data_IF_141784669359
#
_entry.id   IF_141784669359
#
_cell.length_a   1.000
_cell.length_b   1.000
_cell.length_c   1.000
_cell.angle_alpha   90.00
_cell.angle_beta   90.00
_cell.angle_gamma   90.00
#
_symmetry.space_group_name_H-M   'P 1'
#
loop_
_entity.id
_entity.type
_entity.pdbx_description
1 polymer ?
#
# COMPACT_ATOMS: atom_id res chain seq x y z
N UNK A 1 26.29 10.70 -0.74
CA UNK A 1 25.02 9.83 0.20
C UNK A 1 24.91 11.09 0.99
N UNK A 2 25.34 11.59 2.37
CA UNK A 2 25.20 12.09 3.55
C UNK A 2 24.14 13.07 3.27
N UNK A 3 25.21 13.96 1.97
CA UNK A 3 23.92 15.14 1.10
C UNK A 3 22.56 15.00 0.63
N UNK A 4 22.85 13.18 0.12
CA UNK A 4 21.99 12.96 -0.31
C UNK A 4 20.50 13.13 0.39
N UNK A 5 20.79 12.58 1.24
CA UNK A 5 20.03 11.50 2.52
C UNK A 5 19.77 12.82 3.52
N UNK A 6 20.27 13.57 3.92
CA UNK A 6 19.88 14.61 4.98
C UNK A 6 19.60 15.96 4.01
N UNK A 7 19.65 16.16 3.02
CA UNK A 7 19.43 16.92 2.17
C UNK A 7 17.61 16.74 1.53
N UNK A 8 17.77 15.59 0.99
CA UNK A 8 15.96 15.15 1.17
C UNK A 8 15.45 14.77 2.24
N UNK A 9 15.77 14.25 3.58
CA UNK A 9 15.22 14.63 4.51
C UNK A 9 14.54 15.74 5.02
N UNK A 10 15.72 17.07 5.20
CA UNK A 10 15.22 18.61 5.33
C UNK A 10 14.34 19.17 4.37
N UNK A 11 14.33 19.17 3.07
CA UNK A 11 13.55 19.47 1.89
C UNK A 11 11.97 19.19 2.54
N UNK A 12 11.71 17.39 1.98
CA UNK A 12 10.29 17.44 3.28
C UNK A 12 10.00 17.88 4.08
N UNK A 13 10.88 18.10 5.35
CA UNK A 13 10.33 18.97 6.68
C UNK A 13 10.20 20.12 6.25
N UNK A 14 10.85 21.07 5.41
CA UNK A 14 10.86 22.60 4.89
C UNK A 14 9.63 22.40 4.48
N UNK A 15 9.20 21.75 3.64
CA UNK A 15 7.96 21.37 2.77
C UNK A 15 6.46 21.21 3.66
N UNK A 16 6.84 20.81 4.57
CA UNK A 16 5.66 20.51 5.31
C UNK A 16 4.69 19.07 4.96
N UNK A 17 5.71 17.92 3.95
CA UNK A 17 5.40 16.91 3.49
C UNK A 17 4.76 15.91 4.92
N UNK A 18 3.75 15.50 4.61
CA UNK A 18 2.93 14.45 6.11
C UNK A 18 3.63 13.22 5.48
N UNK A 19 3.26 12.80 4.25
CA UNK A 19 2.68 11.41 3.81
C UNK A 19 3.50 11.20 2.25
N UNK A 20 3.92 10.46 2.02
CA UNK A 20 5.00 10.14 0.79
C UNK A 20 3.58 8.61 -0.11
N UNK A 21 3.56 8.61 -1.21
CA UNK A 21 3.87 7.65 -1.91
C UNK A 21 4.67 7.23 -3.03
N UNK A 22 5.20 5.96 -3.61
CA UNK A 22 6.18 6.02 -4.33
C UNK A 22 5.38 4.61 -5.31
N UNK A 23 5.52 5.05 -6.52
CA UNK A 23 5.40 4.18 -7.62
C UNK A 23 6.20 2.76 -7.19
N UNK A 24 5.76 1.19 -7.84
CA UNK A 24 7.00 0.78 -7.73
C UNK A 24 8.52 0.67 -8.09
N UNK A 25 9.71 0.22 -7.24
CA UNK A 25 10.75 0.43 -7.79
C UNK A 25 11.16 0.31 -8.99
N UNK A 26 11.69 0.88 -9.58
CA UNK A 26 12.21 0.27 -11.06
C UNK A 26 13.07 -0.69 -10.88
N UNK A 27 13.47 -1.67 -10.93
CA UNK A 27 14.37 -2.92 -11.61
C UNK A 27 15.11 -2.93 -12.91
N UNK A 28 16.20 -3.41 -12.94
CA UNK A 28 17.05 -3.93 -14.19
C UNK A 28 18.04 -4.70 -14.30
N UNK A 29 18.36 -5.11 -15.54
CA UNK A 29 18.85 -6.11 -15.30
C UNK A 29 19.95 -6.11 -16.11
N UNK A 30 20.67 -7.36 -16.43
CA UNK A 30 22.65 -7.18 -16.39
C UNK A 30 23.51 -7.51 -15.56
N UNK A 31 24.77 -6.19 -15.39
CA UNK A 31 25.73 -6.12 -14.63
C UNK A 31 25.83 -4.47 -14.45
N UNK A 32 26.75 -4.39 -13.06
CA UNK A 32 26.54 -2.96 -12.96
C UNK A 32 28.56 -2.92 -12.26
N UNK A 33 29.28 -2.20 -12.77
CA UNK A 33 30.61 -2.16 -12.22
C UNK A 33 30.88 -1.14 -10.86
N UNK A 34 30.97 -1.90 -10.10
CA UNK A 34 31.52 -1.11 -8.87
C UNK A 34 32.96 -1.28 -8.16
N UNK A 35 33.27 -0.60 -6.91
CA UNK A 35 34.85 -0.49 -6.60
C UNK A 35 34.87 -1.73 -6.18
N UNK A 36 33.79 -3.02 -5.97
CA UNK A 36 34.10 -4.37 -5.47
C UNK A 36 33.74 -4.72 -6.71
N UNK A 37 34.24 -4.69 -7.87
CA UNK A 37 34.12 -5.61 -9.23
C UNK A 37 33.08 -5.09 -9.88
N UNK A 38 32.38 -6.31 -10.79
CA UNK A 38 31.09 -6.46 -11.30
C UNK A 38 30.21 -7.23 -10.60
N UNK A 39 28.95 -6.65 -10.38
CA UNK A 39 28.10 -7.15 -9.35
C UNK A 39 26.68 -7.25 -9.96
N UNK A 40 26.00 -8.31 -9.98
CA UNK A 40 24.70 -8.39 -10.79
C UNK A 40 23.65 -6.63 -10.90
N UNK A 41 22.41 -6.75 -11.44
CA UNK A 41 21.64 -6.06 -11.58
C UNK A 41 20.30 -6.36 -11.55
N UNK A 42 19.28 -6.12 -10.52
CA UNK A 42 19.77 -4.69 -9.61
C UNK A 42 20.73 -5.22 -8.45
N UNK A 43 21.66 -4.53 -7.87
CA UNK A 43 22.96 -4.72 -7.01
C UNK A 43 22.56 -5.21 -5.56
N UNK A 44 23.63 -5.91 -5.08
CA UNK A 44 23.05 -6.81 -3.81
C UNK A 44 22.26 -5.97 -2.65
N UNK A 45 22.80 -5.35 -2.50
CA UNK A 45 21.95 -4.12 -1.33
C UNK A 45 20.66 -3.84 -1.77
N UNK A 46 20.54 -3.03 -2.98
CA UNK A 46 19.07 -3.18 -3.33
C UNK A 46 18.34 -4.21 -3.67
N UNK A 47 18.65 -5.19 -3.93
CA UNK A 47 18.13 -7.03 -3.88
C UNK A 47 17.75 -7.38 -2.43
N UNK A 48 18.63 -6.76 -1.29
CA UNK A 48 17.89 -7.02 0.25
C UNK A 48 17.43 -6.37 0.45
N UNK A 49 17.51 -5.01 0.41
CA UNK A 49 16.83 -3.55 0.90
C UNK A 49 15.29 -4.24 0.03
N UNK A 50 15.37 -4.39 -1.11
CA UNK A 50 13.40 -4.61 -1.59
C UNK A 50 13.16 -6.17 -1.08
N UNK A 51 13.80 -7.49 -0.75
CA UNK A 51 13.20 -8.41 -0.36
C UNK A 51 13.00 -8.12 1.15
N UNK A 52 13.53 -7.36 1.58
CA UNK A 52 13.55 -7.06 2.64
C UNK A 52 12.36 -6.67 3.96
N UNK A 53 11.97 -6.04 3.07
CA UNK A 53 10.96 -5.22 3.57
C UNK A 53 9.76 -5.20 2.34
N UNK A 54 9.56 -6.22 1.34
CA UNK A 54 8.59 -7.06 0.41
C UNK A 54 7.86 -5.60 -0.65
N UNK A 55 8.90 -4.95 -0.96
CA UNK A 55 9.27 -3.64 -1.95
C UNK A 55 8.19 -4.17 -3.03
N UNK A 56 7.44 -3.35 -3.59
CA UNK A 56 6.72 -3.95 -5.31
C UNK A 56 7.79 -3.58 -6.14
N UNK A 57 8.35 -3.82 -7.04
CA UNK A 57 8.94 -3.83 -7.87
C UNK A 57 8.87 -3.49 -9.75
N UNK A 58 9.05 -2.53 -10.21
CA UNK A 58 8.85 -2.70 -11.91
C UNK A 58 9.95 -3.14 -12.92
N UNK A 59 10.09 -4.07 -13.38
CA UNK A 59 11.23 -4.12 -14.32
C UNK A 59 11.31 -3.53 -15.43
N UNK A 60 12.45 -3.10 -16.02
CA UNK A 60 12.76 -2.07 -16.85
C UNK A 60 13.88 -2.56 -17.87
N UNK A 61 13.40 -2.66 -19.45
CA UNK A 61 14.54 -3.48 -19.79
C UNK A 61 15.67 -2.37 -20.58
N UNK A 62 16.48 -2.06 -19.37
CA UNK A 62 18.31 -1.27 -19.82
C UNK A 62 18.98 -2.56 -19.05
N UNK A 63 19.90 -1.92 -19.35
CA UNK A 63 21.65 -2.74 -18.73
C UNK A 63 22.32 -2.02 -18.18
N UNK A 64 21.28 -0.78 -16.84
CA UNK A 64 22.24 -0.13 -16.40
C UNK A 64 21.56 0.16 -14.88
N UNK A 65 21.89 0.59 -13.97
CA UNK A 65 21.30 1.33 -12.33
C UNK A 65 20.24 1.85 -13.05
N UNK A 66 19.24 1.59 -12.37
CA UNK A 66 17.55 2.90 -12.43
C UNK A 66 17.44 3.03 -11.23
N UNK A 67 17.94 2.34 -10.54
CA UNK A 67 17.50 2.55 -8.33
C UNK A 67 18.79 2.54 -7.79
N UNK A 68 19.45 3.43 -7.54
CA UNK A 68 20.57 3.14 -6.53
C UNK A 68 20.05 3.04 -5.02
N UNK A 69 21.23 2.39 -4.14
CA UNK A 69 20.76 1.85 -3.10
C UNK A 69 20.49 2.91 -1.63
N UNK A 70 21.05 4.35 -2.09
CA UNK A 70 20.67 5.70 -1.50
C UNK A 70 19.26 5.50 -1.59
N UNK A 71 18.87 5.84 -3.35
CA UNK A 71 17.46 6.06 -3.41
C UNK A 71 16.57 5.38 -3.21
N UNK A 72 16.61 3.91 -2.99
CA UNK A 72 15.67 2.81 -2.45
C UNK A 72 15.83 2.58 -1.00
N UNK A 73 16.77 3.03 -0.48
CA UNK A 73 16.77 3.21 1.03
C UNK A 73 15.76 4.18 1.37
N UNK A 74 15.77 5.62 0.81
CA UNK A 74 15.02 7.10 1.18
C UNK A 74 13.82 6.17 1.00
N UNK A 75 13.31 5.88 -0.32
CA UNK A 75 11.73 5.36 -0.35
C UNK A 75 11.04 4.03 0.57
N UNK A 76 12.07 3.80 1.10
CA UNK A 76 12.31 2.33 1.58
C UNK A 76 11.70 2.75 3.73
N UNK A 77 12.21 3.75 3.71
CA UNK A 77 11.70 4.91 5.33
C UNK A 77 10.97 5.94 5.12
N UNK A 78 10.78 6.55 4.19
CA UNK A 78 9.70 7.51 4.20
C UNK A 78 8.13 7.12 3.39
N UNK A 79 8.07 6.15 2.09
CA UNK A 79 7.20 6.17 2.04
C UNK A 79 5.96 5.24 2.44
N UNK A 80 5.54 5.12 2.84
CA UNK A 80 3.98 4.69 3.38
C UNK A 80 3.16 3.69 2.44
N UNK A 81 3.06 3.96 1.06
CA UNK A 81 2.90 2.90 0.36
C UNK A 81 3.55 2.93 -0.99
N UNK A 82 3.32 2.14 -1.69
CA UNK A 82 3.83 1.32 -3.23
C UNK A 82 2.86 1.15 -4.04
N UNK A 83 2.67 1.68 -5.09
CA UNK A 83 1.71 1.87 -5.93
C UNK A 83 1.14 2.91 -7.15
N UNK A 84 -0.07 3.10 -7.59
CA UNK A 84 -0.92 4.35 -7.89
C UNK A 84 -0.32 5.58 -7.44
N UNK A 85 -0.46 6.31 -8.01
CA UNK A 85 -0.33 7.43 -7.33
C UNK A 85 -1.96 8.08 -6.66
N UNK A 86 -1.74 8.28 -5.24
CA UNK A 86 -2.90 8.72 -4.60
C UNK A 86 -4.08 9.77 -5.60
N UNK A 87 -5.14 9.81 -5.37
CA UNK A 87 -6.25 10.93 -6.48
C UNK A 87 -5.56 12.36 -5.34
N UNK A 88 -5.08 12.89 -5.85
CA UNK A 88 -4.91 14.53 -5.29
C UNK A 88 -4.68 15.71 -6.36
N UNK A 89 -5.05 16.57 -6.36
CA UNK A 89 -5.18 18.01 -7.54
C UNK A 89 -3.40 18.55 -6.93
N UNK A 90 -3.03 17.79 -8.31
CA UNK A 90 -1.41 18.24 -8.61
C UNK A 90 -0.93 20.15 -8.14
N UNK A 91 -0.16 20.31 -7.16
CA UNK A 91 -0.15 21.57 -6.87
C UNK A 91 1.58 22.74 -7.09
N UNK A 92 2.11 21.26 -7.46
CA UNK A 92 3.60 21.42 -7.81
C UNK A 92 4.19 20.45 -8.85
N UNK A 93 5.51 20.20 -9.35
CA UNK A 93 5.93 19.60 -9.64
C UNK A 93 7.66 19.42 -9.61
N UNK A 94 8.25 18.50 -9.44
CA UNK A 94 9.43 18.70 -9.20
C UNK A 94 10.19 17.54 -10.02
N UNK A 95 11.35 17.62 -10.48
CA UNK A 95 12.25 16.17 -11.18
C UNK A 95 13.62 16.58 -10.78
N UNK A 96 14.33 15.20 -10.23
CA UNK A 96 15.69 15.23 -10.63
C UNK A 96 16.32 14.05 -11.48
N UNK A 97 17.17 14.43 -11.72
CA UNK A 97 18.01 14.04 -13.22
C UNK A 97 19.07 13.16 -12.35
N UNK A 98 19.34 11.95 -13.00
CA UNK A 98 20.33 11.01 -12.61
C UNK A 98 21.18 11.69 -13.96
N UNK A 99 22.78 11.48 -13.41
CA UNK A 99 23.77 11.77 -14.27
C UNK A 99 23.75 10.87 -15.75
N UNK A 100 23.57 9.73 -15.58
CA UNK A 100 23.20 9.31 -17.01
C UNK A 100 22.48 9.74 -17.93
N UNK A 101 22.79 9.82 -19.08
CA UNK A 101 21.94 10.57 -20.24
C UNK A 101 21.37 9.13 -21.29
N UNK A 102 20.68 8.60 -21.37
CA UNK A 102 19.99 7.77 -22.59
C UNK A 102 19.44 8.15 -23.39
N UNK A 103 19.10 7.80 -24.43
CA UNK A 103 18.58 8.35 -25.84
C UNK A 103 17.15 8.13 -25.62
N UNK A 104 16.80 7.18 -25.36
CA UNK A 104 15.25 6.06 -25.55
C UNK A 104 14.29 6.93 -24.40
N UNK A 105 14.99 7.50 -23.25
CA UNK A 105 14.13 8.07 -22.17
C UNK A 105 15.03 9.07 -21.41
N UNK A 106 14.30 9.46 -20.46
CA UNK A 106 14.56 10.43 -19.78
C UNK A 106 14.72 9.49 -18.13
N UNK A 107 15.74 10.28 -17.72
CA UNK A 107 16.69 9.65 -16.43
C UNK A 107 16.36 10.45 -15.40
N UNK A 108 14.79 10.54 -15.11
CA UNK A 108 14.37 11.27 -13.57
C UNK A 108 13.47 10.62 -12.83
N UNK A 109 13.50 11.08 -11.63
CA UNK A 109 12.70 10.58 -10.43
C UNK A 109 12.09 12.00 -10.63
N UNK A 110 10.67 11.89 -11.14
CA UNK A 110 9.10 12.97 -11.03
C UNK A 110 8.94 12.93 -9.35
N UNK A 111 8.65 14.01 -8.85
CA UNK A 111 7.66 14.21 -7.77
C UNK A 111 6.80 15.22 -7.52
N UNK A 112 5.67 14.63 -7.57
CA UNK A 112 4.40 15.29 -7.79
C UNK A 112 3.61 15.74 -6.23
N UNK A 113 3.66 17.01 -5.99
CA UNK A 113 2.80 17.66 -4.50
C UNK A 113 1.87 18.11 -5.13
N UNK A 114 0.98 17.50 -3.97
CA UNK A 114 -0.46 17.71 -3.83
C UNK A 114 -1.19 17.87 -2.14
N UNK A 115 -2.24 18.61 -2.36
CA UNK A 115 -2.77 18.13 -1.04
C UNK A 115 -4.00 17.24 -0.95
N UNK A 116 -3.92 15.96 -0.80
CA UNK A 116 -4.69 15.64 -0.29
C UNK A 116 -5.96 16.25 0.28
N UNK A 117 -6.90 16.41 -0.18
CA UNK A 117 -7.96 16.66 0.63
C UNK A 117 -8.09 15.28 1.33
N UNK A 118 -8.16 15.52 2.70
CA UNK A 118 -8.54 14.06 3.46
C UNK A 118 -9.85 14.24 2.85
N UNK A 119 -10.43 13.57 1.78
CA UNK A 119 -11.52 13.37 1.71
C UNK A 119 -11.19 12.25 2.89
N UNK A 120 -12.08 13.05 4.25
CA UNK A 120 -12.29 12.08 5.35
C UNK A 120 -13.12 11.44 4.47
N UNK A 121 -12.98 10.05 4.11
CA UNK A 121 -13.98 8.84 3.91
C UNK A 121 -14.75 9.42 5.04
N UNK A 122 -15.54 10.13 5.43
CA UNK A 122 -16.43 10.07 6.65
C UNK A 122 -17.76 9.77 6.66
N UNK A 123 -18.00 9.43 5.38
CA UNK A 123 -19.25 9.00 4.63
C UNK A 123 -18.67 7.14 4.18
N UNK A 124 -17.34 6.63 3.89
CA UNK A 124 -17.47 5.30 4.26
C UNK A 124 -16.48 4.72 5.06
N UNK A 125 -17.97 4.15 6.12
CA UNK A 125 -17.30 3.28 7.11
C UNK A 125 -17.26 1.92 6.79
N UNK A 126 -15.76 1.14 7.89
CA UNK A 126 -15.41 0.00 6.98
C UNK A 126 -16.53 -1.01 7.98
N UNK A 127 -17.93 -1.81 7.27
CA UNK A 127 -18.50 -2.52 8.08
C UNK A 127 -17.59 -4.21 7.78
N UNK A 128 -17.75 -5.06 8.93
CA UNK A 128 -18.03 -5.89 9.42
C UNK A 128 -19.05 -6.97 8.74
N UNK A 129 -19.27 -8.06 8.38
CA UNK A 129 -20.70 -8.76 8.64
C UNK A 129 -20.10 -10.04 9.27
N UNK A 130 -20.49 -10.24 9.90
CA UNK A 130 -20.68 -11.60 11.02
C UNK A 130 -21.63 -12.89 10.57
N UNK A 131 -21.00 -13.61 10.20
CA UNK A 131 -22.44 -14.83 10.01
C UNK A 131 -22.29 -15.99 10.77
N UNK A 132 -22.96 -16.52 11.36
CA UNK A 132 -22.89 -18.14 11.88
C UNK A 132 -24.04 -18.38 11.58
N UNK A 133 -24.30 -20.04 11.39
CA UNK A 133 -25.51 -20.72 11.35
C UNK A 133 -25.92 -21.77 12.35
N UNK A 134 -27.16 -21.69 12.83
CA UNK A 134 -27.37 -22.49 13.54
C UNK A 134 -28.39 -23.16 13.03
N UNK A 135 -28.57 -24.91 13.84
CA UNK A 135 -29.58 -25.80 13.48
C UNK A 135 -30.82 -25.84 14.71
N UNK A 136 -30.19 -25.51 15.89
CA UNK A 136 -30.57 -26.13 17.33
C UNK A 136 -31.02 -25.24 18.25
N UNK A 137 -31.51 -23.72 17.87
CA UNK A 137 -31.73 -22.41 18.19
C UNK A 137 -33.13 -22.33 18.24
N UNK A 138 -33.90 -21.92 19.34
CA UNK A 138 -35.07 -21.88 18.84
C UNK A 138 -35.61 -20.27 18.92
N UNK A 139 -36.74 -20.05 17.94
CA UNK A 139 -36.69 -19.00 17.44
C UNK A 139 -36.99 -17.64 18.54
N UNK A 140 -37.44 -17.92 19.14
CA UNK A 140 -37.46 -16.65 20.81
C UNK A 140 -35.95 -16.17 20.84
N UNK A 141 -35.18 -16.84 21.13
CA UNK A 141 -33.30 -16.67 21.53
C UNK A 141 -32.99 -16.88 20.06
N UNK A 142 -33.34 -16.47 18.98
CA UNK A 142 -33.12 -15.86 17.83
C UNK A 142 -33.73 -14.26 17.87
N UNK A 143 -34.22 -14.29 18.44
CA UNK A 143 -35.06 -12.79 18.00
C UNK A 143 -34.36 -12.10 19.01
N UNK A 144 -34.36 -12.76 20.50
CA UNK A 144 -34.06 -12.04 21.68
C UNK A 144 -32.13 -11.82 21.26
N UNK A 145 -31.22 -12.35 20.60
CA UNK A 145 -30.02 -12.30 20.08
C UNK A 145 -30.03 -11.22 19.24
N UNK A 146 -31.03 -10.87 18.04
CA UNK A 146 -30.94 -9.93 17.35
C UNK A 146 -31.07 -8.68 18.32
N UNK A 147 -31.97 -8.55 18.84
CA UNK A 147 -32.18 -7.51 19.70
C UNK A 147 -31.16 -7.02 20.49
N UNK A 148 -30.28 -8.02 21.31
CA UNK A 148 -29.41 -7.84 21.93
C UNK A 148 -27.96 -7.12 21.37
N UNK A 149 -28.08 -7.78 20.13
CA UNK A 149 -26.93 -7.20 19.38
C UNK A 149 -26.81 -5.78 18.96
N UNK A 150 -28.66 -5.44 18.77
CA UNK A 150 -28.32 -4.03 18.03
C UNK A 150 -28.62 -2.99 19.37
N UNK A 151 -28.89 -3.49 20.54
CA UNK A 151 -28.84 -2.48 21.74
C UNK A 151 -26.94 -2.53 22.35
N UNK A 152 -26.12 -3.89 21.53
CA UNK A 152 -24.87 -3.59 22.00
C UNK A 152 -23.64 -3.07 20.70
N UNK A 153 -24.74 -2.11 19.84
CA UNK A 153 -24.43 -1.30 18.92
C UNK A 153 -24.13 -1.96 17.39
N UNK A 154 -24.73 -2.81 17.13
CA UNK A 154 -24.15 -3.50 15.97
C UNK A 154 -25.09 -2.62 15.08
N UNK A 155 -24.85 -1.92 14.07
CA UNK A 155 -25.40 -1.09 12.91
C UNK A 155 -26.37 -2.27 11.92
N UNK A 156 -26.39 -3.55 12.14
CA UNK A 156 -27.84 -4.10 11.71
C UNK A 156 -27.32 -5.55 11.96
N UNK A 157 -28.56 -6.59 11.91
CA UNK A 157 -28.49 -7.61 12.42
C UNK A 157 -29.64 -8.66 12.09
N UNK A 158 -29.82 -9.40 11.24
CA UNK A 158 -30.89 -10.16 10.66
C UNK A 158 -30.70 -11.63 10.63
N UNK A 159 -31.38 -12.20 10.50
CA UNK A 159 -31.87 -14.07 10.38
C UNK A 159 -32.41 -14.60 8.63
N UNK A 160 -31.61 -15.45 8.17
CA UNK A 160 -31.81 -15.98 6.97
C UNK A 160 -32.17 -17.55 7.10
N UNK A 161 -33.15 -18.05 6.32
CA UNK A 161 -33.21 -19.51 6.76
C UNK A 161 -32.27 -20.22 6.07
N UNK A 162 -31.88 -21.43 6.06
CA UNK A 162 -31.22 -21.89 5.27
C UNK A 162 -31.24 -23.25 5.55
N UNK A 163 -31.00 -24.46 4.24
CA UNK A 163 -31.14 -25.88 4.78
C UNK A 163 -29.04 -26.19 4.77
N UNK A 164 -28.97 -26.86 5.94
CA UNK A 164 -28.08 -26.95 6.15
C UNK A 164 -27.70 -28.53 5.59
N UNK A 165 -26.18 -29.13 6.30
CA UNK A 165 -26.46 -31.02 5.84
C UNK A 165 -27.04 -31.63 6.38
N UNK A 166 -27.04 -32.72 6.24
CA UNK A 166 -28.29 -33.95 6.12
C UNK A 166 -29.85 -33.45 6.02
N UNK A 167 -29.90 -32.27 4.91
CA UNK A 167 -31.25 -31.87 4.96
C UNK A 167 -32.20 -30.78 6.11
N UNK A 168 -31.47 -30.83 7.04
CA UNK A 168 -31.57 -29.88 8.51
C UNK A 168 -32.04 -28.69 8.18
N UNK A 169 -33.23 -27.89 8.35
CA UNK A 169 -33.49 -26.65 8.25
C UNK A 169 -32.81 -25.83 9.50
N UNK A 170 -31.89 -24.89 9.41
CA UNK A 170 -31.26 -24.08 10.12
C UNK A 170 -31.39 -22.84 9.88
N UNK A 171 -30.58 -21.68 10.72
CA UNK A 171 -30.61 -19.97 10.17
C UNK A 171 -29.14 -20.01 10.29
N UNK A 172 -29.26 -18.98 8.89
CA UNK A 172 -27.73 -18.10 9.46
C UNK A 172 -28.47 -16.44 10.45
N UNK A 173 -27.94 -16.55 10.85
CA UNK A 173 -27.36 -15.32 12.01
C UNK A 173 -26.59 -14.24 11.17
N UNK A 174 -26.56 -12.98 11.10
CA UNK A 174 -25.99 -12.31 10.29
C UNK A 174 -25.65 -10.77 11.18
N UNK A 175 -24.79 -10.03 11.34
CA UNK A 175 -24.55 -8.94 12.32
C UNK A 175 -23.72 -8.26 11.11
N UNK A 176 -23.82 -6.63 11.28
CA UNK A 176 -23.46 -6.24 10.49
C UNK A 176 -22.77 -4.89 11.50
N UNK A 177 -21.28 -5.04 11.66
CA UNK A 177 -20.65 -3.93 12.94
C UNK A 177 -19.40 -3.82 12.41
#
# INVERSE_FOLDING_TARGET
>A
AIIDIVGSCAALEILGIDRIASSPIATSHGTIRSAHGILPNPGPAVAHMLATHAVPTRGVDVDYEVSTPTGVALLIALAESFGASPSMPVTAIGHGAGTRNPTDRANVVQVLLGATDVVHDGDTETLVVLETNTDDVTPEVLAYTVAQLMEHGANDAWVTPIIMKKNRHGHCLQVLC
#
